data_IF_456680707543
#
_entry.id   IF_456680707543
#
_cell.length_a   1.000
_cell.length_b   1.000
_cell.length_c   1.000
_cell.angle_alpha   90.00
_cell.angle_beta   90.00
_cell.angle_gamma   90.00
#
_symmetry.space_group_name_H-M   'P 1'
#
loop_
_entity.id
_entity.type
_entity.pdbx_description
1 polymer ?
#
# COMPACT_ATOMS: atom_id res chain seq x y z
N UNK A 1 11.12 30.52 -12.29
CA UNK A 1 11.22 28.76 -12.56
C UNK A 1 10.70 28.35 -13.92
N UNK A 2 11.51 27.94 -14.72
CA UNK A 2 11.14 27.54 -15.90
C UNK A 2 9.66 26.55 -15.66
N UNK A 3 9.16 26.40 -17.03
CA UNK A 3 7.97 25.98 -17.48
C UNK A 3 8.22 24.16 -17.26
N UNK A 4 9.82 23.76 -17.28
CA UNK A 4 10.01 22.27 -17.33
C UNK A 4 10.39 21.98 -15.43
N UNK A 5 11.04 23.07 -15.06
CA UNK A 5 10.90 22.81 -13.21
C UNK A 5 9.79 22.62 -12.91
N UNK A 6 8.67 23.76 -13.02
CA UNK A 6 7.13 23.47 -12.43
C UNK A 6 6.71 22.03 -13.01
N UNK A 7 7.10 21.50 -14.06
CA UNK A 7 6.72 19.82 -13.95
C UNK A 7 7.06 19.22 -13.14
N UNK A 8 8.49 19.88 -12.06
CA UNK A 8 8.95 18.76 -11.76
C UNK A 8 8.58 19.11 -9.95
N UNK A 9 8.43 20.55 -10.41
CA UNK A 9 7.48 20.75 -9.08
C UNK A 9 6.34 20.32 -8.39
N UNK A 10 5.33 19.91 -9.75
CA UNK A 10 4.26 18.81 -9.62
C UNK A 10 4.01 17.32 -9.69
N UNK A 11 5.57 17.12 -9.58
CA UNK A 11 6.04 15.12 -10.00
C UNK A 11 5.37 14.76 -8.30
N UNK A 12 4.66 13.84 -8.99
CA UNK A 12 4.62 12.94 -7.59
C UNK A 12 5.68 12.03 -7.04
N UNK A 13 6.46 11.66 -7.98
CA UNK A 13 8.00 11.23 -7.21
C UNK A 13 9.09 12.63 -6.93
N UNK A 14 9.41 11.95 -5.46
CA UNK A 14 10.22 13.13 -5.28
C UNK A 14 11.31 13.06 -5.97
N UNK A 15 11.72 14.20 -5.73
CA UNK A 15 13.15 14.98 -6.73
C UNK A 15 14.32 15.42 -5.76
N UNK A 16 15.23 15.28 -5.65
CA UNK A 16 16.04 16.16 -4.83
C UNK A 16 17.29 16.40 -5.33
N UNK A 17 17.95 17.64 -5.54
CA UNK A 17 19.45 18.17 -5.72
C UNK A 17 20.29 18.39 -4.75
N UNK A 18 21.36 17.43 -4.50
CA UNK A 18 22.23 18.30 -3.69
C UNK A 18 23.36 18.59 -4.27
N UNK A 19 24.37 19.39 -3.52
CA UNK A 19 25.81 19.91 -3.91
C UNK A 19 26.67 18.65 -3.23
N UNK A 20 28.07 18.99 -3.46
CA UNK A 20 29.30 17.71 -3.38
C UNK A 20 29.31 17.20 -1.93
N UNK A 21 28.59 18.42 -1.15
CA UNK A 21 28.79 18.44 0.43
C UNK A 21 27.29 17.45 1.10
N UNK A 22 26.16 17.20 0.11
CA UNK A 22 25.53 16.60 0.82
C UNK A 22 24.58 17.36 1.23
N UNK A 23 24.49 18.88 1.48
CA UNK A 23 23.47 19.98 1.21
C UNK A 23 22.62 20.06 -0.15
N UNK A 24 21.56 20.37 0.31
CA UNK A 24 20.61 20.44 -0.38
C UNK A 24 20.29 21.35 -1.05
N UNK A 25 20.51 21.45 -2.56
CA UNK A 25 20.10 22.81 -3.60
C UNK A 25 18.95 22.87 -3.52
N UNK A 26 18.13 22.00 -3.98
CA UNK A 26 16.96 22.15 -4.58
C UNK A 26 15.61 20.84 -4.51
N UNK A 27 14.76 20.91 -4.22
CA UNK A 27 13.74 19.57 -4.10
C UNK A 27 12.15 19.90 -4.48
N UNK A 28 11.65 19.25 -4.82
CA UNK A 28 10.30 19.28 -4.85
C UNK A 28 9.05 19.19 -3.83
N UNK A 29 7.85 19.55 -4.11
CA UNK A 29 7.14 19.39 -2.85
C UNK A 29 6.65 17.90 -2.20
N UNK A 30 6.76 17.11 -3.34
CA UNK A 30 6.67 15.96 -2.34
C UNK A 30 8.37 15.35 -1.75
N UNK A 31 9.24 15.32 -1.99
CA UNK A 31 10.45 15.55 -1.64
C UNK A 31 10.57 16.24 0.04
N UNK A 32 10.26 17.15 0.23
CA UNK A 32 9.40 17.79 1.50
C UNK A 32 8.83 16.98 2.18
N UNK A 33 7.89 16.37 2.32
CA UNK A 33 7.06 15.26 3.21
C UNK A 33 7.73 13.86 3.26
N UNK A 34 9.05 13.36 2.06
CA UNK A 34 9.71 12.40 2.36
C UNK A 34 10.76 12.48 3.58
N UNK A 35 11.18 14.05 3.57
CA UNK A 35 11.75 14.14 4.51
C UNK A 35 11.89 14.58 5.46
N UNK A 36 10.11 13.86 6.09
CA UNK A 36 9.61 13.67 7.36
C UNK A 36 9.92 12.19 7.75
N UNK A 37 10.15 11.26 6.73
CA UNK A 37 10.02 9.87 7.10
C UNK A 37 11.92 9.43 6.67
N UNK A 38 12.40 10.19 5.99
CA UNK A 38 13.97 9.98 5.84
C UNK A 38 14.66 10.99 6.10
N UNK A 39 15.94 10.78 6.18
CA UNK A 39 16.72 12.13 6.51
C UNK A 39 17.22 12.57 5.14
N UNK A 40 18.09 13.94 4.97
CA UNK A 40 18.65 14.40 3.94
C UNK A 40 19.56 13.32 3.69
N UNK A 41 20.41 13.20 4.85
CA UNK A 41 22.22 12.74 4.98
C UNK A 41 21.74 11.09 3.87
N UNK A 42 20.87 10.28 4.55
CA UNK A 42 20.51 9.00 4.14
C UNK A 42 20.06 9.28 2.61
N UNK A 43 19.24 10.15 2.60
CA UNK A 43 18.94 10.10 0.59
C UNK A 43 20.15 10.67 -0.24
N UNK A 44 21.21 11.40 0.67
CA UNK A 44 22.72 11.57 -0.15
C UNK A 44 23.57 10.77 -0.67
N UNK A 45 24.03 9.81 0.49
CA UNK A 45 23.89 9.00 0.17
C UNK A 45 23.75 7.56 -0.31
N UNK A 46 22.50 7.32 -0.77
CA UNK A 46 21.43 6.78 -1.51
C UNK A 46 22.15 7.04 -3.00
N UNK A 47 21.80 8.45 -3.01
CA UNK A 47 22.48 9.08 -4.71
C UNK A 47 23.69 8.90 -4.97
N UNK A 48 24.67 8.80 -4.02
CA UNK A 48 26.11 8.18 -4.22
C UNK A 48 25.99 6.89 -4.37
N UNK A 49 25.04 6.11 -4.27
CA UNK A 49 25.54 4.53 -4.01
C UNK A 49 24.76 4.04 -5.40
N UNK A 50 23.83 4.69 -5.75
CA UNK A 50 23.30 4.42 -7.29
C UNK A 50 23.80 5.44 -8.19
N UNK A 51 24.82 6.09 -7.86
CA UNK A 51 25.35 6.94 -9.31
C UNK A 51 26.05 6.08 -10.25
N UNK A 52 26.03 6.95 -11.43
CA UNK A 52 26.43 5.84 -12.37
C UNK A 52 28.51 6.22 -12.17
N UNK A 53 29.09 5.81 -12.63
CA UNK A 53 30.45 5.52 -12.85
C UNK A 53 31.04 6.96 -13.38
N UNK A 54 30.20 7.20 -14.64
CA UNK A 54 30.37 8.12 -15.81
C UNK A 54 29.30 9.20 -15.94
N UNK A 55 29.79 10.46 -15.72
CA UNK A 55 28.80 11.40 -16.13
C UNK A 55 27.20 10.84 -16.57
N UNK A 56 26.16 11.80 -16.43
CA UNK A 56 25.10 11.16 -17.06
C UNK A 56 23.94 10.76 -16.03
N UNK A 57 23.08 9.76 -16.07
CA UNK A 57 21.99 9.19 -15.45
C UNK A 57 21.56 7.89 -15.32
N UNK A 58 21.70 7.59 -14.40
CA UNK A 58 21.39 6.04 -14.29
C UNK A 58 19.96 5.58 -13.61
N UNK A 59 18.92 5.05 -14.28
CA UNK A 59 17.79 4.50 -13.18
C UNK A 59 18.10 3.15 -13.37
N UNK A 60 18.07 2.72 -11.41
CA UNK A 60 17.97 1.46 -10.89
C UNK A 60 16.56 0.81 -10.24
N UNK A 61 16.47 -0.05 -10.38
CA UNK A 61 14.99 -0.78 -9.87
C UNK A 61 15.50 -1.69 -8.74
N UNK A 62 14.92 -0.80 -7.63
CA UNK A 62 15.45 -1.51 -6.18
C UNK A 62 13.86 -1.01 -5.67
N UNK A 63 13.63 -2.00 -3.98
CA UNK A 63 12.33 -1.47 -3.62
C UNK A 63 13.46 -0.98 -2.14
N UNK A 64 12.70 0.29 -2.22
CA UNK A 64 13.05 1.43 -1.01
C UNK A 64 11.58 1.28 0.41
N UNK A 65 11.98 1.44 1.19
CA UNK A 65 10.82 1.98 2.22
C UNK A 65 11.31 3.10 3.15
N UNK A 66 10.43 3.96 3.56
CA UNK A 66 10.80 5.10 4.28
C UNK A 66 9.90 5.29 4.83
N UNK A 67 9.74 5.21 6.10
CA UNK A 67 8.12 5.21 6.72
C UNK A 67 6.91 4.34 6.10
N UNK A 68 5.82 5.24 5.60
CA UNK A 68 4.74 5.18 4.56
C UNK A 68 5.01 5.17 3.38
N UNK A 69 6.06 5.44 2.38
CA UNK A 69 6.46 5.74 1.28
C UNK A 69 7.46 4.55 0.88
N UNK A 70 7.10 4.06 -0.14
CA UNK A 70 7.58 2.86 -0.74
C UNK A 70 7.82 3.14 -2.02
N UNK A 71 8.97 2.68 -2.73
CA UNK A 71 9.92 3.39 -3.86
C UNK A 71 10.10 2.07 -4.53
N UNK A 72 9.81 1.42 -5.95
CA UNK A 72 10.61 0.38 -6.73
C UNK A 72 11.81 1.13 -7.59
N UNK A 73 12.53 2.13 -7.16
CA UNK A 73 13.49 2.33 -8.26
C UNK A 73 13.86 3.90 -8.14
N UNK A 74 15.14 3.98 -8.07
CA UNK A 74 15.65 5.66 -8.44
C UNK A 74 16.75 5.60 -9.45
N UNK A 75 16.49 6.94 -10.06
CA UNK A 75 17.30 7.90 -11.33
C UNK A 75 18.29 8.73 -10.72
N UNK A 76 19.41 8.66 -10.66
CA UNK A 76 20.78 9.20 -10.18
C UNK A 76 21.37 10.09 -11.11
N UNK A 77 21.11 11.82 -11.03
CA UNK A 77 22.27 11.74 -12.53
C UNK A 77 22.84 12.80 -11.96
N UNK A 78 24.18 13.09 -12.43
CA UNK A 78 25.15 14.34 -12.28
C UNK A 78 25.78 14.19 -13.75
N UNK A 79 26.31 15.79 -13.83
CA UNK A 79 26.79 16.24 -15.35
C UNK A 79 28.57 16.65 -15.11
N UNK A 80 28.17 17.27 -13.91
CA UNK A 80 29.74 17.59 -13.14
C UNK A 80 29.83 17.11 -11.45
N UNK A 81 31.27 17.43 -11.16
CA UNK A 81 31.22 16.51 -9.40
C UNK A 81 30.71 17.74 -8.48
N UNK A 82 30.18 18.77 -9.02
CA UNK A 82 29.66 19.73 -8.07
C UNK A 82 27.94 19.48 -7.24
N UNK A 83 27.16 18.95 -8.38
CA UNK A 83 25.98 18.50 -8.24
C UNK A 83 25.37 17.21 -8.59
N UNK A 84 24.56 16.62 -7.76
CA UNK A 84 24.26 15.38 -7.55
C UNK A 84 22.23 15.02 -7.51
N UNK A 85 21.81 15.21 -8.46
CA UNK A 85 20.56 14.55 -8.78
C UNK A 85 19.93 13.35 -8.14
N UNK A 86 18.81 13.36 -7.28
CA UNK A 86 18.19 11.76 -7.32
C UNK A 86 16.60 11.82 -7.34
N UNK A 87 15.99 11.29 -7.97
CA UNK A 87 14.47 10.83 -8.17
C UNK A 87 14.13 9.53 -7.72
N UNK A 88 13.14 9.69 -6.71
CA UNK A 88 12.45 8.47 -6.24
C UNK A 88 11.66 8.41 -6.81
N UNK A 89 11.44 7.12 -7.56
CA UNK A 89 9.99 6.47 -8.70
C UNK A 89 9.00 5.66 -6.66
N UNK A 90 7.84 6.33 -6.35
CA UNK A 90 7.10 5.88 -5.84
C UNK A 90 6.45 4.66 -6.47
N UNK A 91 6.44 3.19 -5.65
CA UNK A 91 5.90 2.51 -6.14
C UNK A 91 4.47 2.76 -5.88
N UNK A 92 3.57 2.38 -7.33
CA UNK A 92 2.04 2.62 -7.47
C UNK A 92 1.33 2.18 -6.32
N UNK A 93 0.68 2.95 -5.85
CA UNK A 93 -0.02 3.18 -4.30
C UNK A 93 -1.65 2.33 -4.94
N UNK A 94 -1.07 0.75 -5.42
CA UNK A 94 -2.07 0.01 -5.94
C UNK A 94 -2.85 0.49 -7.11
N UNK A 95 -2.28 0.07 -8.45
CA UNK A 95 -3.19 -0.03 -9.40
C UNK A 95 -3.68 -1.14 -9.49
N UNK A 96 -5.13 -0.63 -8.48
CA UNK A 96 -6.14 -1.57 -8.31
C UNK A 96 -6.32 -2.17 -9.81
N UNK A 97 -6.43 -3.41 -9.88
CA UNK A 97 -7.11 -4.06 -11.44
C UNK A 97 -8.64 -3.40 -11.79
N UNK A 98 -8.17 -2.54 -13.15
CA UNK A 98 -9.35 -2.18 -13.67
C UNK A 98 -10.74 -2.87 -13.89
N UNK A 99 -10.76 -3.79 -13.41
CA UNK A 99 -11.81 -4.95 -14.12
C UNK A 99 -12.68 -4.49 -12.68
N UNK A 100 -14.12 -3.92 -13.08
CA UNK A 100 -14.89 -3.67 -12.12
C UNK A 100 -15.36 -4.92 -11.15
N UNK A 101 -15.78 -5.14 -9.91
CA UNK A 101 -15.92 -7.10 -8.94
C UNK A 101 -16.88 -7.03 -9.82
N UNK A 102 -16.78 -8.25 -10.21
CA UNK A 102 -18.39 -9.19 -10.09
C UNK A 102 -18.92 -9.84 -9.44
N UNK A 103 -20.12 -9.53 -9.05
CA UNK A 103 -20.69 -10.61 -7.88
C UNK A 103 -22.19 -9.94 -7.68
N UNK A 104 -22.57 -10.35 -6.31
CA UNK A 104 -23.75 -9.51 -6.15
C UNK A 104 -23.51 -8.78 -4.95
N UNK A 105 -24.90 -8.15 -4.81
CA UNK A 105 -24.76 -7.09 -3.84
C UNK A 105 -24.90 -7.65 -2.59
N UNK A 106 -23.97 -7.52 -1.60
CA UNK A 106 -23.59 -8.20 -0.70
C UNK A 106 -23.18 -6.93 0.71
N UNK A 107 -24.30 -7.90 1.83
CA UNK A 107 -23.51 -7.65 3.25
C UNK A 107 -22.47 -7.45 3.86
N UNK A 108 -21.34 -7.17 3.89
CA UNK A 108 -20.33 -7.56 4.37
C UNK A 108 -19.98 -8.08 5.42
N UNK A 109 -20.69 -7.30 6.58
CA UNK A 109 -21.20 -7.82 8.10
C UNK A 109 -21.26 -9.38 8.19
N UNK A 110 -22.46 -9.51 7.11
CA UNK A 110 -22.83 -11.37 7.18
C UNK A 110 -21.87 -12.27 6.97
N UNK A 111 -20.98 -11.32 6.01
CA UNK A 111 -20.06 -11.98 5.66
C UNK A 111 -18.48 -12.50 6.50
N UNK A 112 -18.80 -11.01 7.49
CA UNK A 112 -17.34 -11.64 8.24
C UNK A 112 -17.76 -12.17 9.37
N UNK A 113 -18.85 -12.26 9.41
CA UNK A 113 -19.92 -12.98 10.74
C UNK A 113 -20.16 -14.50 10.68
N UNK A 114 -20.33 -14.67 8.93
CA UNK A 114 -20.13 -16.28 8.97
C UNK A 114 -19.35 -16.89 9.54
N UNK A 115 -17.85 -15.91 8.66
CA UNK A 115 -16.18 -16.12 8.80
C UNK A 115 -16.17 -16.31 10.31
N UNK A 116 -16.19 -15.45 10.59
CA UNK A 116 -15.99 -15.40 12.39
C UNK A 116 -16.72 -16.40 12.96
N UNK A 117 -17.67 -16.71 12.86
CA UNK A 117 -18.71 -18.08 13.52
C UNK A 117 -17.88 -19.25 13.05
N UNK A 118 -17.42 -19.53 11.94
CA UNK A 118 -17.27 -20.81 11.06
C UNK A 118 -15.40 -21.29 12.08
N UNK A 119 -14.92 -20.43 12.03
CA UNK A 119 -13.40 -20.13 12.80
C UNK A 119 -13.23 -20.31 14.05
N UNK A 120 -14.18 -19.89 14.89
CA UNK A 120 -14.50 -19.57 16.57
C UNK A 120 -15.33 -21.08 16.29
N UNK A 121 -15.60 -22.51 15.71
CA UNK A 121 -16.48 -23.38 15.90
C UNK A 121 -14.87 -24.44 16.61
N UNK A 122 -13.55 -24.20 15.68
CA UNK A 122 -12.33 -24.92 16.13
C UNK A 122 -11.04 -24.20 16.81
N UNK A 123 -11.78 -23.25 17.69
CA UNK A 123 -10.56 -22.61 18.38
C UNK A 123 -10.81 -22.05 19.65
N UNK A 124 -10.11 -21.73 20.31
CA UNK A 124 -10.45 -21.06 22.09
C UNK A 124 -10.33 -19.02 21.86
N UNK A 125 -10.25 -18.93 20.72
CA UNK A 125 -9.48 -17.75 20.25
C UNK A 125 -11.00 -16.85 20.51
N UNK A 126 -10.84 -15.52 21.10
CA UNK A 126 -11.90 -14.75 21.38
C UNK A 126 -11.99 -13.26 20.10
N UNK A 127 -12.55 -13.76 19.34
CA UNK A 127 -12.92 -12.69 17.93
C UNK A 127 -13.90 -11.33 18.61
N UNK A 128 -13.21 -10.49 18.64
CA UNK A 128 -13.74 -9.45 18.35
C UNK A 128 -13.93 -8.44 17.06
N UNK A 129 -15.10 -7.63 17.62
CA UNK A 129 -15.68 -7.13 16.05
C UNK A 129 -15.82 -5.41 16.19
N UNK A 130 -15.05 -4.25 15.54
CA UNK A 130 -15.10 -3.01 15.25
C UNK A 130 -15.81 -2.77 13.85
N UNK A 131 -17.24 -2.44 13.88
CA UNK A 131 -17.67 -2.57 12.39
C UNK A 131 -18.18 -0.87 12.21
N UNK A 132 -18.08 -0.62 11.12
CA UNK A 132 -18.33 1.18 10.98
C UNK A 132 -19.89 0.76 10.49
N UNK A 133 -21.10 1.18 10.88
CA UNK A 133 -22.10 0.90 10.24
C UNK A 133 -22.61 1.10 9.37
N UNK A 134 -21.60 2.43 9.10
CA UNK A 134 -22.05 3.26 7.70
C UNK A 134 -22.06 2.81 6.25
N UNK A 135 -21.33 1.38 6.33
CA UNK A 135 -20.29 0.78 5.07
C UNK A 135 -22.03 0.16 4.48
N UNK A 136 -22.29 0.59 3.50
CA UNK A 136 -23.29 0.02 2.88
C UNK A 136 -23.31 -1.50 2.57
N UNK A 137 -24.30 -2.26 1.67
CA UNK A 137 -23.41 -3.44 0.88
C UNK A 137 -23.50 -3.26 -0.19
N UNK A 138 -22.50 -3.89 -1.00
CA UNK A 138 -21.96 -3.58 -1.81
C UNK A 138 -21.34 -4.70 -2.95
N UNK A 139 -21.04 -4.94 -4.43
CA UNK A 139 -21.35 -5.51 -5.21
C UNK A 139 -19.99 -5.92 -4.86
N UNK A 140 -20.18 -7.78 -4.89
CA UNK A 140 -18.56 -8.42 -4.27
C UNK A 140 -18.81 -10.13 -4.45
N UNK A 141 -18.02 -10.80 -5.48
CA UNK A 141 -17.86 -12.16 -4.97
C UNK A 141 -17.44 -12.54 -4.22
N UNK A 142 -18.78 -12.24 -2.99
CA UNK A 142 -18.88 -13.65 -1.48
C UNK A 142 -18.35 -14.89 -1.39
N UNK A 143 -18.38 -15.68 -2.48
CA UNK A 143 -17.36 -16.82 -2.55
C UNK A 143 -15.80 -16.79 -2.33
N UNK A 144 -15.75 -15.47 -3.12
CA UNK A 144 -13.99 -15.54 -3.31
C UNK A 144 -13.74 -14.71 -1.68
N UNK A 145 -14.30 -13.62 -1.15
CA UNK A 145 -13.85 -12.82 -0.57
C UNK A 145 -14.33 -14.22 1.15
N UNK A 146 -15.03 -15.32 1.67
CA UNK A 146 -15.45 -15.90 2.21
C UNK A 146 -14.08 -16.99 2.08
N UNK A 147 -13.38 -17.23 1.12
CA UNK A 147 -12.25 -18.10 1.41
C UNK A 147 -11.07 -16.95 1.71
N UNK A 148 -11.14 -15.81 1.27
CA UNK A 148 -9.68 -14.82 1.44
C UNK A 148 -9.83 -14.77 2.96
N UNK A 149 -10.75 -14.59 3.63
CA UNK A 149 -10.97 -13.99 5.19
C UNK A 149 -10.83 -15.59 5.95
N UNK A 150 -10.87 -16.56 5.48
CA UNK A 150 -10.65 -17.64 6.50
C UNK A 150 -9.24 -18.13 6.16
N UNK A 151 -8.73 -17.47 5.53
CA UNK A 151 -7.25 -18.11 4.84
C UNK A 151 -5.94 -16.88 5.99
N UNK A 152 -7.22 -15.52 6.21
CA UNK A 152 -6.99 -15.05 7.02
C UNK A 152 -6.95 -15.21 8.13
N UNK A 153 -7.99 -15.37 8.87
CA UNK A 153 -8.29 -16.02 10.30
C UNK A 153 -7.29 -17.11 10.18
N UNK A 154 -6.96 -17.84 9.29
CA UNK A 154 -6.03 -19.40 9.78
C UNK A 154 -4.39 -18.80 10.07
N UNK A 155 -4.50 -17.69 9.44
CA UNK A 155 -2.63 -16.63 9.46
C UNK A 155 -2.86 -16.27 10.62
N UNK A 156 -3.60 -16.09 11.41
CA UNK A 156 -3.70 -15.54 13.17
C UNK A 156 -4.11 -16.28 14.10
N UNK A 157 -3.94 -17.62 13.56
CA UNK A 157 -5.25 -18.74 14.24
C UNK A 157 -4.45 -19.03 16.00
N UNK A 158 -2.99 -18.68 16.11
CA UNK A 158 -2.17 -19.16 17.40
C UNK A 158 -2.34 -17.56 18.19
N UNK A 159 -3.50 -17.28 18.45
CA UNK A 159 -3.44 -15.96 19.04
C UNK A 159 -5.06 -16.36 19.88
N UNK A 160 -4.60 -15.49 21.14
CA UNK A 160 -5.86 -15.84 21.64
C UNK A 160 -7.16 -14.19 21.89
N UNK A 161 -6.76 -12.95 20.69
CA UNK A 161 -7.34 -12.89 20.68
C UNK A 161 -7.39 -12.30 18.81
N UNK A 162 -8.58 -12.24 18.32
CA UNK A 162 -8.37 -11.75 16.88
C UNK A 162 -9.47 -10.53 16.80
N UNK A 163 -8.97 -9.50 16.18
CA UNK A 163 -10.07 -8.18 16.01
C UNK A 163 -10.10 -8.06 14.54
N UNK A 164 -11.01 -8.40 14.08
CA UNK A 164 -12.01 -7.70 12.73
C UNK A 164 -12.77 -6.41 13.31
N UNK A 165 -11.63 -5.66 12.52
CA UNK A 165 -12.51 -4.00 12.08
C UNK A 165 -12.75 -3.47 10.43
N UNK A 166 -14.25 -3.11 10.45
CA UNK A 166 -14.75 -2.72 9.30
C UNK A 166 -14.40 -0.60 9.22
N UNK A 167 -14.19 -0.28 8.43
CA UNK A 167 -14.09 1.20 8.62
C UNK A 167 -13.61 1.58 6.81
N UNK A 168 -14.22 2.89 6.99
CA UNK A 168 -14.02 3.80 5.37
C UNK A 168 -12.88 4.42 5.43
N UNK A 169 -12.25 4.71 4.34
CA UNK A 169 -10.90 5.06 3.84
C UNK A 169 -11.15 6.05 3.37
N UNK A 170 -10.73 7.21 4.33
CA UNK A 170 -11.87 8.93 3.81
C UNK A 170 -10.13 9.57 2.87
N UNK A 171 -10.80 9.90 1.57
CA UNK A 171 -9.88 10.36 0.84
C UNK A 171 -9.42 9.43 -0.22
N UNK A 172 -9.53 8.16 -0.26
CA UNK A 172 -9.03 7.47 -1.23
C UNK A 172 -10.16 7.03 -1.86
N UNK A 173 -9.94 6.81 -3.40
CA UNK A 173 -10.48 6.53 -4.99
C UNK A 173 -9.89 5.68 -5.70
N UNK A 174 -11.07 5.11 -6.19
CA UNK A 174 -10.83 4.01 -6.71
C UNK A 174 -11.43 4.30 -8.23
N UNK A 175 -10.70 4.18 -9.06
CA UNK A 175 -11.41 4.91 -10.72
C UNK A 175 -11.62 3.74 -11.54
N UNK A 176 -12.89 3.14 -11.73
CA UNK A 176 -13.45 2.33 -12.97
C UNK A 176 -14.27 3.30 -14.04
N UNK A 177 -13.81 3.03 -15.32
CA UNK A 177 -15.07 3.60 -16.40
C UNK A 177 -15.16 4.67 -16.07
N UNK A 178 -14.00 5.54 -15.37
CA UNK A 178 -13.88 6.66 -15.44
C UNK A 178 -15.34 6.96 -14.34
N UNK A 179 -15.95 6.54 -13.49
CA UNK A 179 -16.45 7.01 -12.55
C UNK A 179 -15.68 6.57 -11.21
N UNK A 180 -15.25 7.58 -9.91
CA UNK A 180 -14.91 7.31 -8.86
C UNK A 180 -15.75 6.74 -7.57
N UNK A 181 -14.99 5.56 -7.46
CA UNK A 181 -15.29 5.02 -5.78
C UNK A 181 -14.75 4.93 -4.67
N UNK A 182 -15.00 5.48 -3.59
CA UNK A 182 -14.54 5.64 -2.39
C UNK A 182 -14.07 4.37 -1.99
N UNK A 183 -13.54 4.12 -1.38
CA UNK A 183 -12.77 2.87 -0.22
C UNK A 183 -12.91 2.56 0.81
N UNK A 184 -13.43 0.96 1.04
CA UNK A 184 -13.46 0.92 2.57
C UNK A 184 -12.59 -0.20 2.98
N UNK A 185 -12.34 -0.96 3.91
CA UNK A 185 -11.11 -1.60 4.48
C UNK A 185 -11.77 -2.83 5.34
N UNK A 186 -11.76 -4.10 5.48
CA UNK A 186 -11.70 -5.26 6.36
C UNK A 186 -10.12 -5.15 7.00
N UNK A 187 -9.94 -4.62 8.12
CA UNK A 187 -8.87 -5.42 8.64
C UNK A 187 -8.81 -6.63 9.55
N UNK A 188 -8.63 -7.55 9.53
CA UNK A 188 -8.00 -8.51 10.51
C UNK A 188 -6.71 -8.09 11.60
N UNK A 189 -6.79 -8.39 13.12
CA UNK A 189 -5.45 -7.91 13.76
C UNK A 189 -5.19 -9.11 14.63
N UNK A 190 -3.89 -9.91 15.16
CA UNK A 190 -3.39 -10.86 15.55
C UNK A 190 -2.15 -10.24 16.36
N UNK A 191 -2.28 -10.59 17.71
CA UNK A 191 -0.58 -10.41 18.04
C UNK A 191 0.70 -10.94 17.43
N UNK A 192 0.38 -12.15 16.63
CA UNK A 192 1.10 -13.44 16.01
C UNK A 192 0.25 -13.72 14.46
N UNK A 193 1.41 -14.00 13.69
CA UNK A 193 1.01 -14.16 12.48
C UNK A 193 1.89 -14.85 12.50
N UNK A 194 1.65 -16.51 11.24
CA UNK A 194 1.86 -17.28 10.66
C UNK A 194 2.47 -17.27 9.28
N UNK A 195 3.53 -16.24 9.34
CA UNK A 195 4.69 -16.00 8.00
C UNK A 195 4.97 -17.05 7.42
N UNK A 196 4.86 -18.10 7.59
CA UNK A 196 4.65 -18.91 6.70
C UNK A 196 3.74 -19.43 5.32
N UNK A 197 2.59 -18.57 5.71
CA UNK A 197 1.73 -18.52 4.78
C UNK A 197 0.99 -17.25 4.06
N UNK A 198 2.33 -16.26 4.50
CA UNK A 198 1.83 -14.85 3.59
C UNK A 198 1.88 -14.76 2.29
N UNK A 199 2.73 -15.77 1.79
CA UNK A 199 2.73 -16.13 -0.03
C UNK A 199 1.90 -16.52 -0.44
N UNK A 200 1.20 -17.52 0.70
CA UNK A 200 -0.23 -18.03 -0.01
C UNK A 200 -1.38 -16.93 0.01
N UNK A 201 -1.50 -16.22 1.04
CA UNK A 201 -2.46 -15.09 0.89
C UNK A 201 -2.25 -13.95 -0.37
N UNK A 202 -0.82 -13.67 -0.85
CA UNK A 202 -0.74 -12.61 -1.57
C UNK A 202 -1.49 -13.08 -2.83
N UNK A 203 -0.91 -14.41 -2.92
CA UNK A 203 -1.50 -15.46 -4.55
C UNK A 203 -3.01 -15.46 -4.59
N UNK A 204 -3.77 -15.36 -3.59
CA UNK A 204 -4.98 -15.62 -3.55
C UNK A 204 -5.76 -14.33 -3.22
N UNK A 205 -5.13 -13.73 -3.04
CA UNK A 205 -5.91 -12.10 -3.21
C UNK A 205 -5.12 -11.83 -4.36
N UNK A 206 -4.26 -11.99 -5.37
CA UNK A 206 -3.63 -11.79 -6.40
C UNK A 206 -4.60 -12.21 -8.06
N UNK A 207 -4.88 -13.71 -7.19
CA UNK A 207 -6.28 -14.44 -8.38
C UNK A 207 -7.26 -14.11 -7.87
N UNK A 208 -8.35 -13.42 -7.47
CA UNK A 208 -9.21 -13.14 -7.00
C UNK A 208 -9.51 -11.57 -7.06
N UNK A 209 -8.32 -10.65 -7.29
CA UNK A 209 -8.25 -9.26 -7.62
C UNK A 209 -8.91 -8.86 -6.33
N UNK A 210 -8.32 -9.33 -4.97
CA UNK A 210 -8.07 -8.26 -3.61
C UNK A 210 -7.01 -7.80 -3.96
N UNK A 211 -7.07 -6.95 -2.86
CA UNK A 211 -6.30 -5.74 -2.60
C UNK A 211 -5.22 -5.91 -0.69
N UNK A 212 -4.48 -6.14 -0.75
CA UNK A 212 -4.00 -6.61 0.18
C UNK A 212 -2.81 -6.00 0.70
N UNK A 213 -2.77 -5.30 2.54
CA UNK A 213 -2.05 -4.94 2.89
C UNK A 213 -1.68 -5.71 3.90
N UNK A 214 -0.51 -6.54 4.14
CA UNK A 214 -0.19 -7.57 5.27
C UNK A 214 0.97 -6.62 6.37
N UNK A 215 0.79 -6.65 7.05
CA UNK A 215 1.84 -6.42 8.31
C UNK A 215 2.25 -7.77 9.29
N UNK A 216 3.10 -7.07 10.20
CA UNK A 216 3.42 -8.93 10.90
C UNK A 216 2.24 -9.07 11.90
N UNK A 217 1.40 -8.00 12.38
CA UNK A 217 0.25 -8.27 13.14
C UNK A 217 -1.25 -7.28 12.60
N UNK A 218 -1.31 -7.44 11.34
CA UNK A 218 -2.61 -6.92 10.69
C UNK A 218 -2.27 -7.38 9.00
N UNK A 219 -3.57 -7.60 9.06
CA UNK A 219 -3.78 -8.13 7.17
C UNK A 219 -5.06 -6.84 6.60
N UNK A 220 -5.15 -6.35 6.02
CA UNK A 220 -6.25 -5.52 5.70
C UNK A 220 -6.41 -5.88 4.24
N UNK A 221 -8.12 -6.00 3.76
CA UNK A 221 -8.14 -6.14 2.60
C UNK A 221 -9.13 -4.42 2.05
N UNK A 222 -8.59 -4.31 1.39
CA UNK A 222 -8.68 -2.92 0.72
C UNK A 222 -10.06 -3.10 -0.53
N UNK A 223 -11.33 -2.89 -0.23
CA UNK A 223 -12.47 -2.52 -1.33
C UNK A 223 -13.06 -1.82 -1.73
N UNK A 224 -13.68 -1.76 -3.59
CA UNK A 224 -14.39 -0.33 -3.88
C UNK A 224 -15.73 -0.46 -3.16
N UNK A 225 -16.15 0.54 -2.85
CA UNK A 225 -17.28 0.48 -2.48
C UNK A 225 -18.29 1.24 -3.54
N UNK A 226 -18.51 -0.28 -4.22
CA UNK A 226 -19.31 -0.42 -5.37
C UNK A 226 -20.65 -0.60 -5.01
N UNK A 227 -22.26 -0.32 -4.79
CA UNK A 227 -23.25 -0.18 -4.70
C UNK A 227 -24.94 -0.48 -5.84
N UNK A 228 -24.20 0.04 -7.29
CA UNK A 228 -24.17 -0.28 -8.40
C UNK A 228 -23.81 -0.53 -9.67
#
# INVERSE_FOLDING_TARGET
MTFEQQWIEYDYNPFILFNAKGKILSLNAEAQFLLGAATSNELFELAKTYASINFGFKTTFVELEYGRYKFFGVTVGYEDEDQIGIKLYQSPTYKLNTVKPNGELTNIFTVIDLCIATNSISSDTLFKKDFDPTIPDVIIDSNKLIKLLNKIYEYFKENDSIVTKVFFRVGEHIKYEDEKYSIFSIAVRGEHADMSKKDTLEIIAKNNNFFLEITENEVIINLPMITS
#
